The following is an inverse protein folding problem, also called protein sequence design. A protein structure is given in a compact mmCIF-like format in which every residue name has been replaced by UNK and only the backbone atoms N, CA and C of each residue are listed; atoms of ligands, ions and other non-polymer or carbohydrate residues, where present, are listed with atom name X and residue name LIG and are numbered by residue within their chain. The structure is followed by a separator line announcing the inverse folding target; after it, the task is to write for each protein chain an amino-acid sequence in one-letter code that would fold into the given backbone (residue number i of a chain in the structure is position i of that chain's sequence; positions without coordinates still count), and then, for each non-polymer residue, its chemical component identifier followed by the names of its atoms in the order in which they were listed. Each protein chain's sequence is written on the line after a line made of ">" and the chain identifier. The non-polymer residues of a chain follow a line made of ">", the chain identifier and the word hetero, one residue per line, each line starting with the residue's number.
data_IF_029357154930
#
_entry.id   IF_029357154930
#
_cell.length_a   1.000
_cell.length_b   1.000
_cell.length_c   1.000
_cell.angle_alpha   90.00
_cell.angle_beta   90.00
_cell.angle_gamma   90.00
#
_symmetry.space_group_name_H-M   'P 1'
#
loop_
_entity.id
_entity.type
_entity.pdbx_description
1 polymer ?
#
# COMPACT_ATOMS: atom_id res chain seq x y z
N UNK A 1 1.82 20.46 50.54
CA UNK A 1 1.28 21.64 49.97
C UNK A 1 1.06 21.82 48.30
N UNK A 2 0.29 20.30 47.87
CA UNK A 2 -1.18 20.79 46.87
C UNK A 2 -1.06 20.88 45.45
N UNK A 3 -1.34 20.25 44.78
CA UNK A 3 -2.65 19.43 44.14
C UNK A 3 -1.96 18.14 43.30
N UNK A 4 -3.02 16.75 43.44
CA UNK A 4 -4.30 16.60 43.13
C UNK A 4 -4.27 17.25 41.72
N UNK A 5 -4.49 16.34 40.43
CA UNK A 5 -5.51 15.97 39.52
C UNK A 5 -5.96 14.42 39.19
N UNK A 6 -6.98 14.59 39.54
CA UNK A 6 -7.40 13.33 39.58
C UNK A 6 -7.72 13.13 38.15
N UNK A 7 -8.49 11.12 37.72
CA UNK A 7 -8.96 10.89 36.83
C UNK A 7 -9.02 10.82 35.25
N UNK A 8 -8.83 9.99 35.44
CA UNK A 8 -9.54 8.70 33.94
C UNK A 8 -9.77 8.97 32.64
N UNK A 9 -8.96 8.55 31.76
CA UNK A 9 -10.02 7.47 30.80
C UNK A 9 -9.30 6.77 29.93
N UNK A 10 -10.28 5.37 29.88
CA UNK A 10 -10.13 4.26 28.66
C UNK A 10 -8.85 3.17 28.15
N UNK A 11 -8.75 2.24 28.88
CA UNK A 11 -8.43 0.92 28.15
C UNK A 11 -7.64 0.83 26.81
N UNK A 12 -6.77 0.10 26.36
CA UNK A 12 -5.88 -0.25 25.40
C UNK A 12 -7.27 -1.32 24.10
N UNK A 13 -8.14 -0.92 23.73
CA UNK A 13 -8.97 -1.80 22.56
C UNK A 13 -7.64 -2.83 22.42
N UNK A 14 -8.61 -3.79 22.69
CA UNK A 14 -9.01 -5.08 21.80
C UNK A 14 -8.23 -4.83 20.50
N UNK A 15 -6.82 -6.00 20.22
CA UNK A 15 -6.73 -6.83 19.39
C UNK A 15 -5.98 -7.90 19.11
N UNK A 16 -6.80 -8.87 19.97
CA UNK A 16 -6.96 -10.37 19.65
C UNK A 16 -7.72 -11.18 19.58
N UNK A 17 -9.16 -10.84 19.28
CA UNK A 17 -9.92 -11.87 19.04
C UNK A 17 -10.68 -11.52 17.66
N UNK A 18 -10.67 -12.08 16.90
CA UNK A 18 -11.75 -11.50 15.65
C UNK A 18 -10.76 -12.28 14.38
N UNK A 19 -11.08 -13.67 14.56
CA UNK A 19 -10.91 -15.05 13.65
C UNK A 19 -11.58 -16.25 14.34
N UNK A 20 -12.59 -16.38 13.60
CA UNK A 20 -13.79 -17.28 13.18
C UNK A 20 -14.98 -17.43 14.42
N UNK A 21 -16.28 -17.11 13.65
CA UNK A 21 -17.60 -18.08 12.89
C UNK A 21 -18.14 -18.05 11.42
N UNK A 22 -16.83 -17.81 10.93
CA UNK A 22 -17.46 -18.42 9.37
C UNK A 22 -16.92 -19.57 8.81
N UNK A 23 -16.16 -20.23 9.51
CA UNK A 23 -15.77 -21.61 9.45
C UNK A 23 -16.77 -23.15 9.14
N UNK A 24 -17.79 -23.02 10.34
CA UNK A 24 -18.34 -23.59 10.88
C UNK A 24 -19.87 -23.99 10.60
N UNK A 25 -20.55 -22.28 9.53
CA UNK A 25 -21.66 -22.98 8.81
C UNK A 25 -21.53 -23.30 7.63
N UNK A 26 -20.42 -23.82 7.10
CA UNK A 26 -19.98 -24.15 5.86
C UNK A 26 -20.02 -25.60 5.88
N UNK A 27 -19.53 -26.57 6.96
CA UNK A 27 -19.49 -27.83 7.31
C UNK A 27 -21.07 -28.73 7.39
N UNK A 28 -21.81 -27.49 8.18
CA UNK A 28 -23.43 -27.76 8.12
C UNK A 28 -24.74 -27.57 7.44
N UNK A 29 -23.89 -26.75 6.06
CA UNK A 29 -24.70 -26.89 4.92
C UNK A 29 -24.44 -28.02 3.94
N UNK A 30 -23.37 -28.39 4.16
CA UNK A 30 -23.12 -29.43 3.25
C UNK A 30 -23.68 -31.02 3.46
N UNK A 31 -23.40 -31.32 5.15
CA UNK A 31 -23.94 -32.43 5.32
C UNK A 31 -25.95 -32.80 5.27
N UNK A 32 -26.73 -31.36 5.28
CA UNK A 32 -28.11 -31.98 5.04
C UNK A 32 -28.03 -32.18 3.65
N UNK A 33 -27.57 -31.63 2.51
CA UNK A 33 -27.92 -31.97 1.29
C UNK A 33 -27.87 -33.26 0.70
N UNK A 34 -26.08 -33.98 1.32
CA UNK A 34 -26.27 -35.06 1.35
C UNK A 34 -27.49 -36.06 1.75
N UNK A 35 -28.12 -36.02 3.39
CA UNK A 35 -29.35 -36.66 3.73
C UNK A 35 -30.57 -36.52 2.52
N UNK A 36 -30.89 -35.22 1.59
CA UNK A 36 -31.98 -35.47 1.44
C UNK A 36 -31.82 -36.29 0.14
N UNK A 37 -30.05 -36.10 -0.47
CA UNK A 37 -30.10 -36.77 -1.65
C UNK A 37 -30.25 -38.49 -1.89
N UNK A 38 -29.57 -38.97 -0.32
CA UNK A 38 -29.55 -40.55 0.28
C UNK A 38 -31.09 -40.75 0.43
N UNK A 39 -31.90 -40.00 1.13
CA UNK A 39 -33.40 -40.24 0.87
C UNK A 39 -34.53 -40.49 -0.22
N UNK A 40 -33.87 -39.66 -1.05
CA UNK A 40 -34.84 -40.04 -2.52
C UNK A 40 -33.97 -40.97 -3.28
N UNK A 41 -32.49 -41.33 -2.83
CA UNK A 41 -32.20 -43.02 -3.50
C UNK A 41 -33.09 -43.98 -2.43
N UNK A 42 -32.95 -43.94 -1.34
CA UNK A 42 -33.42 -45.11 -0.80
C UNK A 42 -34.77 -45.04 -0.91
N UNK A 43 -35.76 -44.23 -1.18
CA UNK A 43 -37.40 -44.06 -1.73
C UNK A 43 -37.25 -45.07 -2.92
N UNK A 44 -36.45 -44.67 -3.91
CA UNK A 44 -36.56 -45.01 -4.95
C UNK A 44 -36.15 -46.75 -5.62
N UNK A 45 -35.24 -47.11 -4.64
CA UNK A 45 -34.49 -48.43 -4.16
C UNK A 45 -35.44 -49.38 -3.34
N UNK A 46 -36.68 -48.42 -2.78
CA UNK A 46 -37.70 -49.49 -1.85
C UNK A 46 -38.97 -49.64 -3.04
N UNK A 47 -38.81 -48.86 -4.05
CA UNK A 47 -40.20 -49.08 -4.58
C UNK A 47 -39.88 -50.52 -5.87
N UNK A 48 -38.42 -50.15 -6.39
CA UNK A 48 -38.47 -51.00 -7.42
C UNK A 48 -38.34 -52.78 -6.69
N UNK A 49 -37.48 -52.58 -5.07
CA UNK A 49 -37.67 -53.78 -4.47
C UNK A 49 -38.73 -54.69 -4.23
N UNK A 50 -40.28 -53.69 -3.84
CA UNK A 50 -41.55 -54.35 -3.84
C UNK A 50 -42.11 -55.29 -5.02
N UNK A 51 -41.74 -54.31 -5.79
CA UNK A 51 -42.22 -54.95 -7.56
C UNK A 51 -41.43 -56.21 -7.34
N UNK A 52 -40.28 -56.68 -7.64
CA UNK A 52 -39.99 -57.52 -7.77
C UNK A 52 -40.26 -58.42 -7.13
N UNK A 53 -40.00 -58.43 -5.22
CA UNK A 53 -40.56 -59.59 -4.31
C UNK A 53 -41.86 -60.23 -4.87
N UNK A 54 -43.09 -58.84 -4.88
CA UNK A 54 -44.42 -60.08 -5.41
C UNK A 54 -44.33 -60.85 -6.68
N UNK A 55 -43.65 -60.38 -7.20
CA UNK A 55 -43.67 -61.30 -8.62
C UNK A 55 -42.59 -62.33 -8.40
N UNK A 56 -41.74 -62.81 -7.51
CA UNK A 56 -40.85 -63.90 -7.35
C UNK A 56 -41.97 -64.35 -6.13
N UNK A 57 -42.54 -64.66 -4.62
CA UNK A 57 -43.02 -65.46 -4.54
C UNK A 57 -44.43 -65.74 -4.61
N UNK A 58 -45.12 -65.39 -5.98
CA UNK A 58 -46.33 -65.96 -6.80
C UNK A 58 -45.58 -67.35 -7.70
N UNK A 59 -44.35 -67.42 -8.21
CA UNK A 59 -43.56 -67.72 -9.05
C UNK A 59 -43.07 -69.03 -8.14
N UNK A 60 -42.43 -68.58 -6.80
CA UNK A 60 -42.39 -69.72 -6.05
C UNK A 60 -43.03 -70.95 -5.65
N UNK A 61 -44.34 -70.53 -5.36
CA UNK A 61 -45.79 -71.29 -4.83
C UNK A 61 -46.19 -71.87 -6.30
N UNK A 62 -45.40 -71.69 -7.17
CA UNK A 62 -46.20 -72.80 -8.34
C UNK A 62 -45.30 -73.85 -8.73
N UNK A 63 -43.89 -73.99 -8.72
CA UNK A 63 -43.11 -74.78 -9.15
C UNK A 63 -43.28 -76.28 -7.91
N UNK A 64 -44.24 -76.07 -6.90
CA UNK A 64 -43.93 -77.34 -5.76
C UNK A 64 -44.73 -78.57 -6.34
N UNK A 65 -45.71 -78.34 -7.36
CA UNK A 65 -46.90 -79.86 -7.83
C UNK A 65 -46.41 -79.74 -9.50
N UNK A 66 -45.85 -81.07 -9.53
CA UNK A 66 -45.59 -81.72 -10.44
C UNK A 66 -47.14 -82.06 -11.03
N UNK A 67 -47.21 -81.75 -12.59
CA UNK A 67 -48.07 -82.55 -13.76
C UNK A 67 -49.21 -82.10 -13.79
N UNK A 68 -49.69 -82.38 -14.41
CA UNK A 68 -50.69 -82.73 -15.27
C UNK A 68 -52.26 -82.15 -14.94
N UNK A 69 -52.85 -82.38 -16.21
CA UNK A 69 -54.78 -81.64 -16.10
C UNK A 69 -54.63 -80.31 -15.74
N UNK A 70 -54.62 -79.51 -17.23
CA UNK A 70 -55.84 -78.56 -17.45
C UNK A 70 -56.88 -79.43 -17.87
N UNK A 71 -57.73 -78.52 -16.74
CA UNK A 71 -59.24 -78.39 -17.35
C UNK A 71 -60.39 -78.37 -15.84
N UNK A 72 -61.27 -76.93 -15.96
CA UNK A 72 -62.60 -76.87 -14.82
C UNK A 72 -61.64 -76.30 -13.84
N UNK A 73 -61.59 -74.93 -14.08
CA UNK A 73 -61.51 -74.13 -13.35
C UNK A 73 -62.32 -72.30 -14.00
N UNK A 74 -63.10 -71.66 -13.19
CA UNK A 74 -63.48 -70.26 -13.68
C UNK A 74 -62.43 -69.28 -13.50
N UNK A 75 -62.20 -69.54 -12.38
CA UNK A 75 -60.61 -68.37 -11.81
C UNK A 75 -59.64 -68.16 -13.42
N UNK A 76 -59.64 -68.83 -13.98
CA UNK A 76 -58.52 -68.39 -15.23
C UNK A 76 -59.00 -67.77 -16.31
N UNK A 77 -60.10 -67.87 -15.88
CA UNK A 77 -60.60 -66.17 -17.31
C UNK A 77 -60.72 -64.39 -16.04
N UNK A 78 -61.12 -65.25 -15.24
CA UNK A 78 -60.52 -63.46 -14.29
C UNK A 78 -59.83 -63.13 -14.08
N UNK A 79 -58.69 -63.94 -14.64
CA UNK A 79 -56.98 -63.15 -14.27
C UNK A 79 -56.73 -63.40 -15.62
N UNK A 80 -57.33 -62.83 -16.67
CA UNK A 80 -56.65 -62.60 -18.25
C UNK A 80 -57.15 -61.04 -18.25
N UNK A 81 -58.64 -60.68 -18.15
CA UNK A 81 -59.53 -59.95 -17.38
C UNK A 81 -59.04 -58.91 -16.74
N UNK A 82 -58.36 -59.05 -15.77
CA UNK A 82 -57.46 -58.32 -14.67
C UNK A 82 -56.21 -57.55 -15.16
N UNK A 83 -55.55 -58.50 -16.47
CA UNK A 83 -54.29 -58.41 -16.98
C UNK A 83 -54.64 -56.87 -17.84
N UNK A 84 -55.88 -56.97 -18.75
CA UNK A 84 -55.68 -56.10 -19.46
C UNK A 84 -56.46 -54.42 -19.03
N UNK A 85 -56.76 -54.48 -18.02
CA UNK A 85 -57.15 -52.94 -17.24
C UNK A 85 -55.99 -52.46 -16.55
N UNK A 86 -55.36 -53.61 -16.40
CA UNK A 86 -53.80 -52.77 -15.17
C UNK A 86 -52.89 -52.43 -16.41
N UNK A 87 -52.77 -52.99 -17.70
CA UNK A 87 -51.87 -52.45 -18.87
C UNK A 87 -52.12 -50.76 -19.12
N UNK A 88 -53.63 -50.26 -19.64
CA UNK A 88 -54.21 -49.01 -20.11
C UNK A 88 -54.02 -47.87 -18.63
N UNK A 89 -54.27 -48.63 -17.44
CA UNK A 89 -53.81 -47.54 -16.16
C UNK A 89 -52.41 -47.29 -16.36
N UNK A 90 -51.51 -48.26 -16.47
CA UNK A 90 -49.86 -48.11 -16.47
C UNK A 90 -49.58 -47.58 -17.82
N UNK A 91 -49.93 -47.36 -18.72
CA UNK A 91 -49.16 -46.44 -20.35
C UNK A 91 -49.88 -45.03 -19.60
N UNK A 92 -51.12 -44.79 -19.63
CA UNK A 92 -51.86 -42.98 -18.96
C UNK A 92 -51.06 -42.09 -17.87
N UNK A 93 -50.29 -43.62 -17.17
CA UNK A 93 -49.70 -42.71 -15.61
C UNK A 93 -48.59 -42.44 -16.21
N UNK A 94 -47.59 -43.24 -17.41
CA UNK A 94 -46.69 -43.23 -17.69
C UNK A 94 -46.37 -41.70 -18.59
N UNK A 95 -47.33 -41.52 -19.40
CA UNK A 95 -47.49 -39.89 -19.82
C UNK A 95 -47.94 -38.91 -18.79
N UNK A 96 -48.07 -39.40 -18.36
CA UNK A 96 -48.45 -37.81 -16.65
C UNK A 96 -47.04 -37.72 -16.28
N UNK A 97 -46.16 -38.84 -16.11
CA UNK A 97 -44.53 -38.95 -15.53
C UNK A 97 -43.60 -38.04 -16.25
N UNK A 98 -43.83 -38.62 -17.96
CA UNK A 98 -43.31 -37.78 -18.56
C UNK A 98 -43.48 -36.37 -19.09
N UNK A 99 -44.51 -36.09 -18.94
CA UNK A 99 -45.05 -34.19 -18.77
C UNK A 99 -44.22 -33.59 -17.59
N UNK A 100 -44.25 -34.43 -16.79
CA UNK A 100 -43.69 -33.55 -15.10
C UNK A 100 -42.35 -33.77 -15.55
N UNK A 101 -41.58 -34.71 -15.92
CA UNK A 101 -39.86 -34.80 -15.75
C UNK A 101 -39.81 -33.60 -16.53
N UNK A 102 -40.40 -33.77 -17.64
CA UNK A 102 -40.04 -32.61 -18.53
C UNK A 102 -39.93 -31.04 -18.17
N UNK A 103 -40.78 -31.13 -17.01
CA UNK A 103 -41.01 -29.50 -16.51
C UNK A 103 -40.34 -29.87 -15.10
N UNK A 104 -40.12 -30.64 -14.57
CA UNK A 104 -38.91 -30.62 -13.01
C UNK A 104 -37.30 -30.65 -14.14
N UNK A 105 -37.30 -31.18 -15.05
CA UNK A 105 -36.31 -31.07 -16.22
C UNK A 105 -35.45 -29.68 -16.24
N UNK A 106 -36.56 -28.70 -17.05
CA UNK A 106 -36.45 -27.36 -17.74
C UNK A 106 -36.06 -26.31 -16.36
N UNK A 107 -36.77 -26.76 -15.15
CA UNK A 107 -36.28 -26.43 -14.02
C UNK A 107 -35.01 -26.30 -13.42
N UNK A 108 -34.63 -27.49 -13.53
CA UNK A 108 -32.94 -27.61 -12.67
C UNK A 108 -31.82 -26.85 -13.62
N UNK A 109 -32.42 -26.76 -15.25
CA UNK A 109 -31.56 -26.46 -16.25
C UNK A 109 -31.54 -24.54 -15.71
N UNK A 110 -32.17 -24.02 -15.69
CA UNK A 110 -32.45 -22.32 -15.27
C UNK A 110 -31.55 -22.49 -13.87
N UNK A 111 -31.66 -23.37 -13.08
CA UNK A 111 -30.73 -23.06 -11.94
C UNK A 111 -29.67 -23.61 -11.99
N UNK A 112 -29.49 -24.23 -12.77
CA UNK A 112 -27.82 -24.10 -12.92
C UNK A 112 -27.02 -23.06 -14.05
N UNK A 113 -27.87 -22.89 -15.10
CA UNK A 113 -27.61 -21.43 -15.79
C UNK A 113 -27.39 -19.86 -14.65
N UNK A 114 -28.25 -20.05 -13.71
CA UNK A 114 -28.11 -19.02 -12.97
C UNK A 114 -26.89 -19.08 -12.01
N UNK A 115 -26.93 -20.42 -11.69
CA UNK A 115 -25.50 -20.22 -10.76
C UNK A 115 -24.39 -20.52 -11.37
N UNK A 116 -23.55 -20.71 -12.24
CA UNK A 116 -22.78 -21.04 -13.19
C UNK A 116 -22.54 -19.32 -13.87
N UNK A 117 -24.05 -18.88 -14.34
CA UNK A 117 -23.71 -17.06 -14.32
C UNK A 117 -22.98 -15.92 -13.14
N UNK A 118 -23.92 -16.23 -12.23
CA UNK A 118 -23.27 -15.73 -11.00
C UNK A 118 -21.68 -16.34 -10.14
N UNK A 119 -21.25 -17.49 -10.38
CA UNK A 119 -19.92 -17.80 -10.79
C UNK A 119 -19.27 -16.90 -11.58
N UNK A 120 -19.34 -16.88 -12.89
CA UNK A 120 -18.76 -16.28 -13.75
C UNK A 120 -18.60 -14.55 -13.31
N UNK A 121 -19.93 -14.10 -12.87
CA UNK A 121 -19.73 -12.68 -12.39
C UNK A 121 -19.22 -12.35 -11.32
N UNK A 122 -18.53 -12.93 -10.11
CA UNK A 122 -17.77 -13.45 -9.11
C UNK A 122 -16.54 -13.62 -9.32
N UNK A 123 -16.27 -13.83 -10.79
CA UNK A 123 -15.03 -13.97 -11.42
C UNK A 123 -14.70 -12.87 -11.94
N UNK A 124 -15.69 -12.47 -12.94
CA UNK A 124 -15.10 -10.50 -13.40
C UNK A 124 -15.49 -9.61 -11.98
N UNK A 125 -15.82 -9.52 -11.29
CA UNK A 125 -15.52 -8.72 -10.12
C UNK A 125 -14.55 -8.96 -9.55
N UNK A 126 -14.01 -10.47 -9.28
CA UNK A 126 -13.03 -10.16 -8.80
C UNK A 126 -12.03 -10.28 -9.22
N UNK A 127 -11.49 -10.41 -10.82
CA UNK A 127 -10.66 -9.53 -11.63
C UNK A 127 -10.71 -8.30 -11.77
N UNK A 128 -11.50 -7.60 -12.09
CA UNK A 128 -11.65 -5.76 -11.76
C UNK A 128 -11.22 -5.44 -10.30
N UNK A 129 -11.69 -5.99 -8.92
CA UNK A 129 -10.95 -5.30 -7.99
C UNK A 129 -9.54 -5.33 -7.60
N UNK A 130 -8.57 -6.44 -8.68
CA UNK A 130 -7.26 -6.42 -8.45
C UNK A 130 -6.24 -5.30 -8.78
N UNK A 131 -6.87 -3.98 -9.40
CA UNK A 131 -6.64 -2.77 -10.05
C UNK A 131 -6.94 -1.46 -9.32
N UNK A 132 -7.39 -1.64 -7.69
CA UNK A 132 -7.21 -0.16 -6.85
C UNK A 132 -6.19 -0.34 -6.47
N UNK A 133 -5.54 0.01 -6.99
CA UNK A 133 -4.16 1.20 -6.48
C UNK A 133 -4.58 2.14 -5.49
N UNK A 134 -4.52 1.58 -4.33
CA UNK A 134 -4.62 2.50 -3.12
C UNK A 134 -3.67 3.76 -3.15
N UNK A 135 -4.19 5.02 -3.04
CA UNK A 135 -2.99 5.76 -3.37
C UNK A 135 -2.08 5.34 -2.00
N UNK A 136 -0.82 5.61 -2.55
CA UNK A 136 0.32 5.64 -1.62
C UNK A 136 0.79 6.62 -1.33
N UNK A 137 0.38 7.39 -0.03
CA UNK A 137 0.79 8.46 0.30
C UNK A 137 2.26 8.50 -0.13
N UNK A 138 2.37 9.70 -0.80
CA UNK A 138 4.11 9.91 -1.01
C UNK A 138 4.55 11.10 -0.36
N UNK A 139 5.88 10.77 0.50
CA UNK A 139 6.33 11.65 1.38
C UNK A 139 7.23 12.35 0.73
N UNK A 140 7.86 13.30 0.67
CA UNK A 140 8.65 14.51 0.10
C UNK A 140 9.84 14.71 1.49
N UNK A 141 10.95 14.94 0.97
CA UNK A 141 11.81 15.81 1.48
C UNK A 141 12.44 17.07 1.71
N UNK A 142 12.33 17.70 2.40
CA UNK A 142 12.77 18.94 1.61
C UNK A 142 13.97 20.16 2.86
N UNK A 143 15.05 20.43 2.39
CA UNK A 143 16.11 20.71 2.57
C UNK A 143 16.00 22.28 2.49
N UNK A 144 15.27 23.51 3.31
CA UNK A 144 15.04 24.75 2.92
C UNK A 144 16.57 25.67 2.55
N UNK A 145 17.31 25.59 3.66
CA UNK A 145 18.53 25.89 3.60
C UNK A 145 19.21 25.55 1.62
N UNK A 146 19.48 24.24 1.44
CA UNK A 146 20.15 23.95 0.60
C UNK A 146 19.39 24.31 -0.41
N UNK A 147 17.78 24.34 -0.65
CA UNK A 147 17.28 24.62 -1.58
C UNK A 147 17.38 26.11 -2.27
N UNK A 148 17.17 27.13 -1.16
CA UNK A 148 18.00 28.27 -1.25
C UNK A 148 19.35 28.44 -1.45
N UNK A 149 20.28 27.91 -0.79
CA UNK A 149 21.40 28.61 -1.13
C UNK A 149 22.29 27.64 -2.87
N UNK A 150 21.28 26.84 -3.41
CA UNK A 150 21.33 25.97 -4.77
C UNK A 150 20.70 26.71 -5.77
N UNK A 151 20.27 28.00 -5.32
CA UNK A 151 19.64 28.83 -6.76
C UNK A 151 20.64 29.77 -7.43
N UNK A 152 20.63 30.02 -8.74
CA UNK A 152 21.13 30.76 -9.51
C UNK A 152 21.10 32.37 -8.65
N UNK A 153 20.59 32.52 -8.29
CA UNK A 153 20.79 33.83 -7.69
C UNK A 153 21.14 33.99 -6.46
N UNK A 154 21.11 33.58 -5.60
CA UNK A 154 21.90 33.37 -4.44
C UNK A 154 23.47 33.24 -5.36
N UNK A 155 24.11 31.94 -6.22
CA UNK A 155 25.33 32.25 -6.42
C UNK A 155 25.79 33.47 -6.99
N UNK A 156 25.08 34.41 -7.69
CA UNK A 156 25.64 35.49 -8.72
C UNK A 156 25.70 36.77 -7.14
N UNK A 157 24.63 36.48 -6.19
CA UNK A 157 24.95 37.26 -4.87
C UNK A 157 26.06 37.13 -3.81
N UNK A 158 26.71 35.62 -4.51
CA UNK A 158 27.73 34.89 -3.43
C UNK A 158 28.66 35.51 -4.30
N UNK A 159 29.00 35.46 -5.85
CA UNK A 159 30.17 36.28 -6.69
C UNK A 159 30.20 37.50 -6.39
N UNK A 160 29.15 38.33 -6.26
CA UNK A 160 29.25 40.12 -5.87
C UNK A 160 29.90 40.15 -4.37
N UNK A 161 29.63 38.86 -3.52
CA UNK A 161 29.81 39.43 -2.34
C UNK A 161 31.67 38.96 -2.14
N UNK A 162 31.74 37.69 -2.89
CA UNK A 162 33.47 37.32 -3.23
C UNK A 162 34.13 38.43 -3.58
N UNK A 163 33.56 39.17 -4.67
CA UNK A 163 34.44 40.60 -5.46
C UNK A 163 34.61 41.46 -4.86
N UNK A 164 33.21 41.66 -3.86
CA UNK A 164 33.56 43.13 -2.82
C UNK A 164 34.53 42.61 -1.55
N UNK A 165 34.97 41.37 -1.49
CA UNK A 165 35.96 40.96 -0.64
C UNK A 165 37.47 40.75 -1.25
N UNK A 166 37.61 40.57 -2.35
CA UNK A 166 38.58 40.02 -3.39
C UNK A 166 39.76 41.27 -2.88
N UNK A 167 39.68 42.52 -1.96
CA UNK A 167 40.51 43.46 -1.50
C UNK A 167 41.41 42.81 -0.33
N UNK A 168 40.31 42.66 0.84
CA UNK A 168 40.38 41.90 1.86
C UNK A 168 41.16 40.00 1.80
N UNK A 169 40.86 39.82 0.86
CA UNK A 169 41.72 38.07 0.49
C UNK A 169 42.46 38.32 0.57
N UNK A 170 43.20 39.15 -0.16
CA UNK A 170 44.74 39.57 -0.66
C UNK A 170 45.31 40.05 0.19
N UNK A 171 44.74 40.89 0.91
CA UNK A 171 45.49 41.51 2.09
C UNK A 171 45.92 40.34 3.28
N UNK A 172 44.91 39.39 3.43
CA UNK A 172 45.07 38.30 4.21
C UNK A 172 46.29 37.34 3.69
N UNK A 173 45.96 37.36 2.56
CA UNK A 173 47.26 36.21 1.65
C UNK A 173 48.69 36.81 2.02
N UNK A 174 48.47 38.45 1.53
CA UNK A 174 49.96 39.46 2.27
C UNK A 174 50.39 39.37 3.71
N UNK A 175 49.36 39.38 4.60
CA UNK A 175 49.73 39.12 5.98
C UNK A 175 50.32 37.80 6.78
N UNK A 176 49.23 37.03 5.71
CA UNK A 176 49.88 35.48 6.24
C UNK A 176 51.12 35.53 5.84
N UNK A 177 51.83 36.03 4.65
CA UNK A 177 53.38 35.68 3.93
C UNK A 177 54.17 36.52 5.02
N UNK A 178 53.80 37.72 4.97
CA UNK A 178 54.71 39.01 5.96
C UNK A 178 54.70 38.12 7.81
N UNK A 179 53.69 37.21 7.90
CA UNK A 179 53.24 36.43 9.51
C UNK A 179 54.39 35.30 9.46
N UNK A 180 54.47 34.56 8.64
CA UNK A 180 55.39 34.01 8.06
C UNK A 180 57.24 33.96 8.27
N UNK A 181 57.38 35.40 7.22
CA UNK A 181 58.60 35.59 7.23
C UNK A 181 59.26 35.61 8.72
N UNK A 182 58.21 36.24 9.47
CA UNK A 182 58.50 37.39 10.95
C UNK A 182 59.16 35.48 11.19
N UNK A 183 58.35 34.62 11.90
CA UNK A 183 58.74 33.80 12.10
C UNK A 183 59.74 32.63 11.62
N UNK A 184 59.87 32.86 10.63
CA UNK A 184 61.23 32.51 9.53
C UNK A 184 62.01 33.10 10.29
N UNK A 185 62.80 34.27 10.60
CA UNK A 185 63.35 35.13 10.70
C UNK A 185 63.64 34.67 12.19
N UNK A 186 62.80 34.93 12.54
CA UNK A 186 63.09 34.83 14.44
C UNK A 186 64.18 33.65 14.61
N UNK A 187 63.30 32.47 13.92
CA UNK A 187 64.00 30.97 14.24
C UNK A 187 65.15 31.52 13.63
N UNK A 188 65.86 31.79 12.45
CA UNK A 188 66.79 31.46 11.39
C UNK A 188 67.83 32.22 12.47
N UNK A 189 67.35 33.65 12.66
CA UNK A 189 68.63 34.73 13.71
C UNK A 189 68.16 34.98 15.03
N UNK A 190 67.58 33.46 15.79
CA UNK A 190 67.33 33.44 17.07
C UNK A 190 68.66 33.84 17.94
N UNK A 191 70.06 33.30 17.62
CA UNK A 191 71.23 33.71 18.04
C UNK A 191 71.88 34.62 18.11
N UNK A 192 71.67 35.48 16.84
CA UNK A 192 72.01 36.89 16.27
C UNK A 192 71.29 38.25 17.01
N UNK A 193 69.79 37.58 17.14
CA UNK A 193 69.23 38.62 17.19
C UNK A 193 69.38 39.09 19.04
N UNK A 194 68.81 40.16 19.04
CA UNK A 194 68.88 40.83 20.68
C UNK A 194 67.23 40.70 20.92
N UNK A 195 67.49 40.38 22.45
CA UNK A 195 65.73 40.43 23.02
C UNK A 195 65.17 41.74 22.63
N UNK A 196 65.16 42.84 22.85
CA UNK A 196 64.53 43.78 22.05
C UNK A 196 64.04 43.71 21.07
N UNK A 197 65.06 42.90 19.49
CA UNK A 197 64.56 43.00 18.53
C UNK A 197 63.52 41.77 17.93
N UNK A 198 63.55 40.61 18.90
CA UNK A 198 62.96 39.88 19.15
C UNK A 198 61.68 39.87 19.16
N UNK A 199 61.17 40.77 20.66
CA UNK A 199 60.28 41.27 21.17
C UNK A 199 59.38 42.32 19.85
N UNK A 200 60.20 43.06 19.54
CA UNK A 200 59.56 43.41 18.34
C UNK A 200 59.26 43.48 17.30
N UNK A 201 59.34 42.01 16.77
CA UNK A 201 58.71 40.97 15.52
C UNK A 201 57.86 40.27 16.11
N UNK A 202 57.86 39.98 17.20
CA UNK A 202 56.81 39.00 18.27
C UNK A 202 55.37 40.02 17.74
N UNK A 203 55.34 41.38 18.50
CA UNK A 203 54.55 41.96 18.70
C UNK A 203 53.86 42.38 17.38
N UNK A 204 54.60 42.69 16.46
CA UNK A 204 54.81 42.78 14.85
C UNK A 204 53.49 41.73 14.42
N UNK A 205 54.19 40.43 14.52
CA UNK A 205 53.26 39.11 14.75
C UNK A 205 52.12 39.31 14.68
N UNK A 206 51.80 39.92 15.95
CA UNK A 206 50.73 39.20 17.28
C UNK A 206 49.69 40.33 16.23
N UNK A 207 50.15 42.03 15.84
CA UNK A 207 49.08 43.24 15.32
C UNK A 207 49.04 42.27 14.08
N UNK A 208 50.12 41.54 13.03
CA UNK A 208 48.96 40.87 11.69
C UNK A 208 48.32 39.61 12.02
N UNK A 209 48.87 38.73 13.09
CA UNK A 209 47.48 37.69 13.51
C UNK A 209 46.49 38.50 13.82
N UNK A 210 46.44 39.56 14.79
CA UNK A 210 44.80 39.90 14.89
C UNK A 210 44.57 41.00 13.48
N UNK A 211 45.31 41.26 12.89
CA UNK A 211 44.53 41.77 11.59
C UNK A 211 43.56 40.82 11.04
N UNK A 212 44.20 39.52 10.21
CA UNK A 212 43.93 38.37 10.25
C UNK A 212 42.44 38.15 10.40
N UNK A 213 42.52 37.86 11.84
CA UNK A 213 41.12 37.85 12.02
C UNK A 213 40.42 38.35 12.95
N UNK A 214 40.14 39.95 12.55
CA UNK A 214 39.40 41.02 12.18
C UNK A 214 38.91 41.24 10.55
N UNK A 215 39.70 40.77 9.72
CA UNK A 215 39.28 40.25 8.71
C UNK A 215 38.14 38.94 8.37
N UNK A 216 38.64 37.86 9.26
CA UNK A 216 37.69 37.13 9.05
C UNK A 216 36.67 37.16 9.66
N UNK A 217 36.36 37.55 11.21
CA UNK A 217 35.34 37.84 11.54
C UNK A 217 34.34 38.96 10.41
N UNK A 218 34.83 39.98 9.77
CA UNK A 218 34.20 40.72 9.09
C UNK A 218 33.18 39.98 8.12
N UNK A 219 33.99 39.57 7.36
CA UNK A 219 34.01 38.25 5.96
C UNK A 219 32.82 37.11 6.51
N UNK A 220 32.78 36.65 7.45
CA UNK A 220 32.00 35.69 8.27
C UNK A 220 30.98 36.71 8.83
N UNK A 221 30.40 37.58 9.20
CA UNK A 221 29.49 38.64 9.75
C UNK A 221 28.46 39.02 8.36
N UNK A 222 29.08 39.53 7.63
CA UNK A 222 28.89 39.54 6.41
C UNK A 222 28.19 38.45 5.48
N UNK A 223 28.55 37.74 5.22
CA UNK A 223 28.40 36.57 4.48
C UNK A 223 26.94 35.86 5.40
N UNK A 224 26.90 35.84 6.77
CA UNK A 224 25.62 35.61 7.24
C UNK A 224 24.33 36.45 7.55
N UNK A 225 24.84 37.86 7.22
CA UNK A 225 24.11 38.60 6.69
C UNK A 225 23.50 38.35 5.88
N UNK A 226 23.98 38.67 4.96
CA UNK A 226 23.53 38.31 3.14
C UNK A 226 22.66 37.28 2.71
N UNK A 227 23.00 36.12 3.82
CA UNK A 227 22.00 34.96 3.52
C UNK A 227 20.72 34.88 4.55
N UNK A 228 20.89 36.31 5.43
CA UNK A 228 19.78 36.23 6.47
C UNK A 228 19.35 37.07 5.53
N UNK A 229 19.10 38.42 4.69
CA UNK A 229 18.89 39.31 4.07
C UNK A 229 18.05 38.61 2.71
N UNK A 230 18.67 37.47 2.10
CA UNK A 230 18.27 36.64 0.98
C UNK A 230 17.07 36.08 1.21
N UNK A 231 16.89 35.26 2.28
CA UNK A 231 16.14 34.38 3.35
C UNK A 231 14.51 35.47 3.14
N UNK A 232 14.76 36.29 3.80
CA UNK A 232 14.07 37.30 4.36
C UNK A 232 12.91 37.86 3.26
N UNK A 233 14.01 38.21 1.87
CA UNK A 233 13.59 38.62 0.92
C UNK A 233 12.89 37.88 -0.04
N UNK A 234 12.98 36.31 -0.13
CA UNK A 234 12.23 35.33 -0.71
C UNK A 234 11.41 34.35 0.20
N UNK A 235 11.54 34.55 1.14
CA UNK A 235 10.41 33.92 1.93
C UNK A 235 9.21 33.42 1.19
N UNK A 236 8.46 34.83 0.93
CA UNK A 236 7.74 34.40 0.33
C UNK A 236 7.15 33.14 -1.08
N UNK A 237 8.39 33.49 -1.99
CA UNK A 237 8.41 32.70 -3.37
C UNK A 237 8.56 31.39 -2.65
N UNK A 238 9.24 31.34 -1.65
CA UNK A 238 9.70 30.03 -1.46
C UNK A 238 8.78 28.75 -0.94
N UNK A 239 7.47 29.86 -0.39
CA UNK A 239 6.73 29.26 0.12
C UNK A 239 5.55 28.59 -1.38
N UNK A 240 5.32 29.83 -2.09
CA UNK A 240 5.21 29.46 -3.45
C UNK A 240 5.50 28.68 -4.02
N UNK A 241 6.93 28.29 -4.39
CA UNK A 241 7.63 27.08 -4.38
C UNK A 241 7.23 25.84 -4.30
N UNK A 242 6.80 25.74 -2.69
CA UNK A 242 6.93 24.42 -1.96
C UNK A 242 4.92 24.67 -2.45
N UNK A 243 4.43 25.09 -2.46
CA UNK A 243 2.72 24.57 -2.66
C UNK A 243 2.69 24.96 -4.10
N UNK A 244 3.46 25.00 -5.20
CA UNK A 244 3.18 24.82 -6.96
C UNK A 244 3.83 23.03 -6.87
N UNK A 245 4.93 22.58 -5.61
CA UNK A 245 4.92 21.58 -6.46
C UNK A 245 4.17 20.90 -5.33
N UNK A 246 3.26 21.32 -4.63
CA UNK A 246 2.56 20.28 -3.89
C UNK A 246 1.37 20.25 -4.84
N UNK A 247 0.77 21.49 -5.70
CA UNK A 247 -0.29 21.39 -6.41
C UNK A 247 -0.28 20.37 -7.46
N UNK A 248 0.99 20.18 -8.55
CA UNK A 248 1.50 19.44 -9.32
C UNK A 248 1.45 17.79 -8.89
N UNK A 249 0.88 17.39 -7.72
CA UNK A 249 -0.09 16.26 -7.15
C UNK A 249 1.35 15.29 -6.93
N UNK A 250 2.44 15.63 -6.70
CA UNK A 250 3.74 14.72 -6.71
C UNK A 250 4.15 14.32 -5.09
N UNK A 251 3.53 15.17 -4.61
CA UNK A 251 3.56 14.78 -2.81
C UNK A 251 2.42 15.00 -1.89
N UNK A 252 1.88 14.16 -0.74
CA UNK A 252 1.31 14.19 -0.11
C UNK A 252 1.16 14.91 0.98
N UNK A 253 2.53 14.94 1.37
CA UNK A 253 3.33 15.52 2.92
C UNK A 253 4.65 15.81 2.36
N UNK A 254 4.72 17.20 2.61
CA UNK A 254 6.45 17.97 2.38
C UNK A 254 6.67 17.83 3.77
N UNK A 255 8.09 16.82 4.29
CA UNK A 255 8.43 17.22 5.84
C UNK A 255 9.74 17.79 5.24
N UNK A 256 10.71 18.60 7.01
CA UNK A 256 11.65 19.69 6.90
C UNK A 256 12.74 18.22 7.20
N UNK A 257 13.78 18.33 6.35
CA UNK A 257 14.85 17.47 6.54
C UNK A 257 15.46 17.45 7.72
N UNK A 258 15.06 18.69 8.91
CA UNK A 258 15.75 18.33 10.47
C UNK A 258 14.57 17.97 11.01
N UNK A 259 13.68 17.38 10.49
CA UNK A 259 12.61 16.77 11.19
C UNK A 259 13.21 15.09 11.51
N UNK A 260 13.42 14.75 10.08
CA UNK A 260 13.87 13.48 9.85
C UNK A 260 15.14 12.77 10.34
N UNK A 261 15.07 11.53 10.94
CA UNK A 261 16.26 10.96 11.10
C UNK A 261 17.40 10.23 9.95
N UNK A 262 16.52 9.95 8.73
CA UNK A 262 17.24 8.66 8.32
C UNK A 262 16.50 8.91 6.91
N UNK A 263 16.73 8.84 5.67
CA UNK A 263 15.85 8.90 4.77
C UNK A 263 16.66 8.53 3.29
N UNK A 264 15.49 7.93 2.58
CA UNK A 264 16.40 7.86 0.88
C UNK A 264 16.42 8.82 0.22
N UNK A 265 17.47 8.82 -0.87
CA UNK A 265 17.66 10.45 -1.71
C UNK A 265 16.44 10.06 -2.28
N UNK A 266 15.67 9.29 -2.43
CA UNK A 266 14.18 8.78 -3.44
C UNK A 266 13.13 9.75 -3.23
N UNK A 267 13.53 10.19 -2.21
CA UNK A 267 12.54 11.20 -1.21
C UNK A 267 12.87 12.46 -1.12
N UNK A 268 13.63 12.61 -1.64
CA UNK A 268 14.37 14.16 -1.60
C UNK A 268 14.13 15.32 -2.28
N UNK A 269 12.76 16.23 -2.44
CA UNK A 269 12.36 17.26 -3.30
C UNK A 269 12.84 18.57 -3.38
N UNK A 270 14.07 18.59 -2.89
CA UNK A 270 14.95 19.95 -2.37
C UNK A 270 15.31 20.11 -4.03
N UNK A 271 15.56 19.57 -4.89
CA UNK A 271 15.71 19.95 -6.54
C UNK A 271 14.87 20.17 -6.89
N UNK A 272 13.65 19.80 -7.24
CA UNK A 272 12.54 20.05 -7.41
C UNK A 272 12.29 21.45 -7.42
N UNK A 273 11.96 22.09 -5.85
CA UNK A 273 11.89 23.09 -5.00
C UNK A 273 12.97 24.11 -5.60
N UNK A 274 14.12 23.87 -5.25
CA UNK A 274 15.09 24.60 -5.89
C UNK A 274 14.89 25.47 -7.68
N UNK A 275 14.67 24.11 -8.41
CA UNK A 275 14.08 24.27 -9.57
C UNK A 275 12.80 25.29 -9.89
N UNK A 276 12.05 25.13 -9.55
CA UNK A 276 10.97 26.29 -9.39
C UNK A 276 11.09 27.31 -8.63
N UNK A 277 11.79 27.26 -7.55
CA UNK A 277 12.19 28.75 -7.24
C UNK A 277 12.95 29.52 -8.00
N UNK A 278 14.14 28.86 -8.93
CA UNK A 278 14.79 29.83 -10.17
C UNK A 278 13.87 30.26 -11.26
N UNK A 279 12.97 29.74 -11.41
CA UNK A 279 11.98 29.75 -12.32
C UNK A 279 10.97 30.98 -11.96
N UNK A 280 10.53 31.08 -10.29
CA UNK A 280 9.71 32.25 -10.09
C UNK A 280 10.57 33.64 -9.76
N UNK A 281 11.82 33.04 -9.20
CA UNK A 281 12.92 34.34 -9.21
C UNK A 281 12.88 35.30 -10.34
N UNK A 282 13.57 34.04 -11.66
CA UNK A 282 13.53 34.79 -13.28
C UNK A 282 11.85 35.58 -13.46
N UNK A 283 10.77 35.13 -13.25
CA UNK A 283 9.50 35.82 -13.27
C UNK A 283 9.56 37.09 -12.73
N UNK A 284 9.92 36.84 -11.41
CA UNK A 284 9.94 38.38 -10.72
C UNK A 284 10.60 39.52 -11.35
N UNK A 285 11.85 39.56 -11.81
CA UNK A 285 12.53 39.97 -12.42
C UNK A 285 12.13 40.85 -13.69
N UNK A 286 11.14 40.46 -14.45
CA UNK A 286 10.58 40.90 -15.34
C UNK A 286 9.88 42.07 -15.44
#
# INVERSE_FOLDING_TARGET
>A
MGSMVHTSYLSPRLREQQSRPLILCYQIIMYKNLNIAVAALLSVIRLSSLCVFKVVTIYHKAQSTKGSAIFQNPDFFRLTLFWESNYCNCLERNRQIDVINRRYHNKFDQEAKMKSAQKLFILIFGLAASNLALPHATIGIFDLNRAVFETDAWMIELQELEDQFAEERATVSELRTELEEIFSNININAVTMTETEIQRLTEEGQFKQLRIQQIGERVQTSLRETQNNFLERYRQLIGDAINEIYEQGAYDFILRSESVVVSGFSFDVTPNVTAKLNELIASTRQ
#
